data_IF_218826863644
#
_entry.id   IF_218826863644
#
_cell.length_a   1.000
_cell.length_b   1.000
_cell.length_c   1.000
_cell.angle_alpha   90.00
_cell.angle_beta   90.00
_cell.angle_gamma   90.00
#
_symmetry.space_group_name_H-M   'P 1'
#
loop_
_entity.id
_entity.type
_entity.pdbx_description
1 polymer ?
#
# COMPACT_ATOMS: atom_id res chain seq x y z
N UNK A 1 -4.29 40.49 78.51
CA UNK A 1 -3.57 41.29 77.83
C UNK A 1 -2.70 40.37 76.80
N UNK A 2 -2.13 40.27 77.88
CA UNK A 2 -0.73 39.36 76.55
C UNK A 2 -1.38 37.91 75.57
N UNK A 3 -2.47 37.27 76.29
CA UNK A 3 -3.05 36.10 75.74
C UNK A 3 -3.60 36.44 74.49
N UNK A 4 -4.33 37.66 74.20
CA UNK A 4 -4.96 38.28 73.51
C UNK A 4 -4.19 38.53 72.38
N UNK A 5 -2.92 38.78 72.41
CA UNK A 5 -1.77 39.73 71.48
C UNK A 5 -1.36 38.21 71.02
N UNK A 6 -0.91 37.15 71.70
CA UNK A 6 -0.75 35.83 71.03
C UNK A 6 -1.33 35.25 70.12
N UNK A 7 -2.60 35.72 70.14
CA UNK A 7 -4.14 35.15 69.16
C UNK A 7 -3.98 36.00 68.00
N UNK A 8 -4.14 37.17 68.25
CA UNK A 8 -3.76 37.96 67.01
C UNK A 8 -2.61 37.29 66.20
N UNK A 9 -1.62 37.61 67.04
CA UNK A 9 -0.34 36.81 66.45
C UNK A 9 -0.77 35.55 65.60
N UNK A 10 -1.00 34.66 66.24
CA UNK A 10 -1.33 33.55 65.67
C UNK A 10 -2.15 33.38 64.34
N UNK A 11 -2.85 34.04 64.38
CA UNK A 11 -4.32 34.61 63.47
C UNK A 11 -3.36 35.41 62.30
N UNK A 12 -2.65 36.09 62.66
CA UNK A 12 -2.04 36.68 61.41
C UNK A 12 -1.18 35.87 60.48
N UNK A 13 -0.03 34.90 61.25
CA UNK A 13 0.40 33.99 60.67
C UNK A 13 -0.08 32.64 59.90
N UNK A 14 -1.52 32.41 60.61
CA UNK A 14 -2.40 31.60 59.80
C UNK A 14 -2.89 32.36 58.45
N UNK A 15 -3.26 33.65 58.41
CA UNK A 15 -3.89 34.46 57.63
C UNK A 15 -2.67 34.38 56.25
N UNK A 16 -1.45 34.83 56.47
CA UNK A 16 -0.22 34.54 55.61
C UNK A 16 -0.20 33.20 55.17
N UNK A 17 -0.26 32.30 55.65
CA UNK A 17 -0.36 31.31 55.16
C UNK A 17 -1.49 30.07 54.38
N UNK A 18 -2.36 30.96 54.20
CA UNK A 18 -3.90 31.40 53.31
C UNK A 18 -3.64 32.07 52.35
N UNK A 19 -3.30 33.64 51.97
CA UNK A 19 -2.89 34.20 51.47
C UNK A 19 -2.03 33.36 50.73
N UNK A 20 -0.17 32.61 50.69
CA UNK A 20 0.23 32.15 50.18
C UNK A 20 -0.17 31.17 49.42
N UNK A 21 -1.17 30.24 50.11
CA UNK A 21 -1.94 29.03 49.08
C UNK A 21 -2.73 29.62 48.27
N UNK A 22 -3.37 30.78 48.36
CA UNK A 22 -4.68 31.13 47.44
C UNK A 22 -3.89 31.68 46.43
N UNK A 23 -2.55 32.44 46.64
CA UNK A 23 -1.89 32.82 45.61
C UNK A 23 -1.44 31.40 44.25
N UNK A 24 -0.86 30.53 45.31
CA UNK A 24 -0.26 29.58 44.26
C UNK A 24 -1.71 28.75 43.98
N UNK A 25 -2.40 28.53 44.06
CA UNK A 25 -3.65 28.21 43.73
C UNK A 25 -4.33 28.72 42.18
N UNK A 26 -4.43 30.39 42.65
CA UNK A 26 -4.61 31.26 41.46
C UNK A 26 -3.59 31.00 40.23
N UNK A 27 -1.90 30.84 41.01
CA UNK A 27 -1.43 30.38 39.64
C UNK A 27 -1.52 29.18 39.20
N UNK A 28 -1.83 28.00 39.79
CA UNK A 28 -1.95 27.08 39.27
C UNK A 28 -3.28 27.10 38.24
N UNK A 29 -4.12 27.64 38.80
CA UNK A 29 -5.63 27.59 37.99
C UNK A 29 -5.72 28.23 36.59
N UNK A 30 -4.39 29.19 36.62
CA UNK A 30 -4.07 29.75 35.47
C UNK A 30 -3.77 29.12 34.47
N UNK A 31 -2.86 27.96 34.81
CA UNK A 31 -2.05 27.61 34.04
C UNK A 31 -2.79 26.09 32.93
N UNK A 32 -3.63 26.02 34.00
CA UNK A 32 -5.01 24.98 33.33
C UNK A 32 -5.66 25.24 31.89
N UNK A 33 -6.03 26.78 31.66
CA UNK A 33 -6.94 27.02 30.70
C UNK A 33 -5.35 26.28 29.31
N UNK A 34 -4.34 27.28 29.29
CA UNK A 34 -2.98 27.02 28.52
C UNK A 34 -3.05 25.41 28.44
N UNK A 35 -2.91 24.41 29.68
CA UNK A 35 -2.39 23.38 29.19
C UNK A 35 -3.99 22.29 28.36
N UNK A 36 -5.25 23.16 28.16
CA UNK A 36 -6.48 22.63 27.89
C UNK A 36 -6.27 22.79 26.33
N UNK A 37 -6.11 24.22 26.18
CA UNK A 37 -5.74 24.59 24.75
C UNK A 37 -4.91 23.85 24.05
N UNK A 38 -3.99 23.32 24.92
CA UNK A 38 -2.98 22.64 24.08
C UNK A 38 -2.83 21.33 23.47
N UNK A 39 -4.12 20.57 24.58
CA UNK A 39 -4.77 19.24 24.61
C UNK A 39 -5.16 19.79 23.33
N UNK A 40 -6.29 20.21 23.42
CA UNK A 40 -7.45 20.41 22.00
C UNK A 40 -6.71 20.59 21.23
N UNK A 41 -5.71 21.54 20.68
CA UNK A 41 -4.31 21.26 19.70
C UNK A 41 -4.28 19.87 19.25
N UNK A 42 -3.56 19.23 20.34
CA UNK A 42 -3.26 17.60 20.06
C UNK A 42 -4.52 16.69 19.44
N UNK A 43 -5.37 16.56 20.11
CA UNK A 43 -6.67 15.86 20.31
C UNK A 43 -6.88 16.27 18.70
N UNK A 44 -7.25 17.84 17.72
CA UNK A 44 -7.68 17.79 16.87
C UNK A 44 -6.75 17.32 15.74
N UNK A 45 -5.30 17.60 16.14
CA UNK A 45 -4.45 17.11 15.40
C UNK A 45 -4.64 15.37 15.00
N UNK A 46 -4.80 14.51 16.04
CA UNK A 46 -5.05 13.57 16.67
C UNK A 46 -6.02 12.94 15.51
N UNK A 47 -7.11 13.55 15.23
CA UNK A 47 -8.43 13.13 14.19
C UNK A 47 -8.23 13.58 13.14
N UNK A 48 -7.79 14.82 12.44
CA UNK A 48 -7.17 15.31 11.38
C UNK A 48 -6.25 13.84 11.08
N UNK A 49 -5.15 13.34 11.31
CA UNK A 49 -4.36 11.93 10.89
C UNK A 49 -5.12 10.77 11.01
N UNK A 50 -6.32 10.84 11.76
CA UNK A 50 -6.90 9.39 11.82
C UNK A 50 -7.85 9.65 10.79
N UNK A 51 -8.40 10.63 10.43
CA UNK A 51 -9.43 10.71 9.06
C UNK A 51 -8.37 10.05 7.70
N UNK A 52 -7.17 10.49 8.15
CA UNK A 52 -6.49 10.50 6.21
C UNK A 52 -6.24 9.01 6.35
N UNK A 53 -5.85 8.31 7.68
CA UNK A 53 -5.43 7.27 7.70
C UNK A 53 -6.92 6.34 7.34
N UNK A 54 -7.99 6.75 7.87
CA UNK A 54 -9.01 6.06 7.60
C UNK A 54 -9.41 6.00 6.29
N UNK A 55 -9.13 6.91 5.47
CA UNK A 55 -9.34 7.10 4.03
C UNK A 55 -8.33 6.23 3.40
N UNK A 56 -7.30 6.69 3.56
CA UNK A 56 -6.21 5.54 3.07
C UNK A 56 -6.61 3.99 3.39
N UNK A 57 -6.92 3.54 4.42
CA UNK A 57 -7.42 1.77 4.68
C UNK A 57 -8.65 1.93 4.16
N UNK A 58 -9.05 2.46 3.42
CA UNK A 58 -10.28 2.01 2.88
C UNK A 58 -10.58 2.07 1.65
N UNK A 59 -9.03 2.75 1.02
CA UNK A 59 -9.18 2.68 -0.79
C UNK A 59 -7.84 1.60 -0.83
N UNK A 60 -7.08 1.22 -0.26
CA UNK A 60 -6.26 0.18 -0.06
C UNK A 60 -6.45 -1.41 -0.88
N UNK A 61 -7.76 -1.40 -0.52
CA UNK A 61 -8.17 -2.66 -0.92
C UNK A 61 -8.88 -2.71 -2.10
N UNK A 62 -9.55 -1.43 -2.73
CA UNK A 62 -9.81 -1.44 -4.15
C UNK A 62 -8.26 -1.88 -5.28
N UNK A 63 -7.60 -1.27 -4.25
CA UNK A 63 -6.35 -1.69 -5.52
C UNK A 63 -5.62 -2.40 -5.18
N UNK A 64 -5.77 -3.46 -4.60
CA UNK A 64 -5.39 -4.65 -4.16
C UNK A 64 -6.35 -5.81 -5.62
N UNK A 65 -7.61 -5.47 -5.45
CA UNK A 65 -8.60 -5.87 -6.31
C UNK A 65 -8.22 -5.82 -7.34
N UNK A 66 -7.90 -4.22 -8.16
CA UNK A 66 -7.47 -3.89 -9.17
C UNK A 66 -6.39 -4.48 -9.66
N UNK A 67 -5.50 -4.51 -8.79
CA UNK A 67 -3.90 -5.31 -9.36
C UNK A 67 -3.95 -6.62 -10.20
N UNK A 68 -4.82 -7.48 -8.99
CA UNK A 68 -5.43 -8.86 -9.10
C UNK A 68 -6.02 -8.84 -10.33
N UNK A 69 -7.33 -7.91 -10.76
CA UNK A 69 -7.82 -7.94 -12.09
C UNK A 69 -7.29 -7.61 -13.22
N UNK A 70 -6.23 -6.46 -13.02
CA UNK A 70 -5.27 -6.20 -14.37
C UNK A 70 -4.11 -7.36 -14.59
N UNK A 71 -3.73 -8.23 -13.28
CA UNK A 71 -2.67 -9.29 -13.49
C UNK A 71 -3.44 -10.65 -14.16
N UNK A 72 -4.69 -10.72 -13.80
CA UNK A 72 -5.56 -11.77 -14.54
C UNK A 72 -5.37 -11.26 -15.97
N UNK A 73 -5.76 -10.35 -16.23
CA UNK A 73 -5.97 -9.65 -17.52
C UNK A 73 -4.88 -9.62 -18.89
N UNK A 74 -3.56 -9.30 -17.90
CA UNK A 74 -2.24 -9.55 -18.45
C UNK A 74 -2.28 -11.09 -19.01
N UNK A 75 -2.44 -11.58 -17.88
CA UNK A 75 -2.33 -13.30 -17.97
C UNK A 75 -3.03 -13.94 -19.43
N UNK A 76 -4.30 -13.81 -19.79
CA UNK A 76 -5.39 -13.69 -20.82
C UNK A 76 -4.88 -12.93 -22.01
N UNK A 77 -4.31 -11.95 -21.86
CA UNK A 77 -3.55 -11.32 -23.05
C UNK A 77 -2.65 -11.83 -23.70
N UNK A 78 -1.40 -12.37 -22.77
CA UNK A 78 -0.09 -13.51 -23.30
C UNK A 78 -0.71 -14.84 -23.59
N UNK A 79 -1.77 -15.43 -22.91
CA UNK A 79 -1.98 -16.44 -23.67
C UNK A 79 -2.87 -16.50 -24.77
N UNK A 80 -3.94 -15.44 -25.31
CA UNK A 80 -4.13 -15.21 -26.15
C UNK A 80 -3.35 -14.56 -27.35
N UNK A 81 -2.63 -14.01 -27.25
CA UNK A 81 -1.04 -13.85 -28.03
C UNK A 81 -0.24 -14.97 -28.42
N UNK A 82 0.03 -15.98 -27.64
CA UNK A 82 0.29 -16.96 -27.20
C UNK A 82 -0.67 -18.16 -28.23
N UNK A 83 -1.83 -18.02 -28.13
CA UNK A 83 -2.95 -19.08 -28.68
C UNK A 83 -2.46 -19.86 -29.84
N UNK A 84 -1.84 -19.01 -31.11
CA UNK A 84 -1.15 -19.67 -32.30
C UNK A 84 -0.25 -20.27 -32.45
N UNK A 85 1.01 -19.99 -31.15
CA UNK A 85 2.00 -20.12 -31.19
C UNK A 85 2.25 -22.16 -31.34
N UNK A 86 2.66 -22.31 -31.93
CA UNK A 86 3.26 -23.93 -31.56
C UNK A 86 5.01 -24.09 -31.50
N UNK A 87 5.39 -25.12 -30.33
CA UNK A 87 6.47 -25.08 -30.08
C UNK A 87 6.91 -26.52 -30.59
N UNK A 88 7.83 -26.67 -31.16
CA UNK A 88 8.69 -27.53 -31.36
C UNK A 88 9.91 -28.18 -30.74
N UNK A 89 9.82 -29.45 -30.24
CA UNK A 89 11.32 -29.60 -29.43
C UNK A 89 11.79 -30.94 -29.82
N UNK A 90 13.16 -31.34 -30.15
CA UNK A 90 13.67 -32.28 -30.09
C UNK A 90 14.40 -32.28 -31.37
N UNK A 91 13.98 -30.98 -32.31
CA UNK A 91 14.90 -31.06 -33.40
C UNK A 91 16.59 -30.71 -33.00
N UNK A 92 17.35 -31.46 -34.46
CA UNK A 92 18.66 -31.01 -33.89
C UNK A 92 19.00 -29.50 -34.37
N UNK A 93 20.01 -28.77 -33.72
CA UNK A 93 20.59 -27.41 -34.13
C UNK A 93 20.77 -27.32 -35.55
N UNK A 94 20.67 -26.31 -36.21
CA UNK A 94 20.90 -26.26 -37.44
C UNK A 94 19.82 -27.24 -38.84
N UNK A 95 18.98 -27.78 -38.41
CA UNK A 95 18.29 -28.68 -39.57
C UNK A 95 17.88 -28.10 -40.24
N UNK A 96 16.96 -26.85 -39.78
CA UNK A 96 16.13 -26.17 -40.64
C UNK A 96 16.73 -24.97 -42.01
N UNK A 97 18.00 -25.21 -41.58
CA UNK A 97 19.23 -24.37 -42.85
C UNK A 97 18.44 -22.67 -42.20
N UNK A 98 18.71 -21.79 -42.98
CA UNK A 98 18.23 -20.66 -43.27
C UNK A 98 17.14 -19.87 -43.03
N UNK A 99 16.12 -20.21 -43.60
CA UNK A 99 14.39 -20.63 -43.99
C UNK A 99 13.42 -21.28 -43.16
N UNK A 100 13.41 -21.21 -41.77
CA UNK A 100 12.47 -22.04 -40.77
C UNK A 100 10.86 -22.27 -41.22
N UNK A 101 10.46 -21.71 -41.89
CA UNK A 101 9.50 -21.37 -42.40
C UNK A 101 8.80 -22.49 -43.81
N UNK A 102 10.28 -22.50 -44.73
CA UNK A 102 10.02 -23.81 -45.80
C UNK A 102 10.07 -24.86 -45.32
N UNK A 103 11.19 -25.22 -44.09
CA UNK A 103 11.80 -26.50 -43.53
C UNK A 103 10.19 -27.42 -43.03
N UNK A 104 9.46 -26.11 -42.35
CA UNK A 104 8.02 -26.39 -41.78
C UNK A 104 7.00 -26.91 -42.76
N UNK A 105 7.05 -26.24 -43.81
CA UNK A 105 5.99 -26.25 -44.70
C UNK A 105 6.72 -27.55 -45.74
N UNK A 106 7.73 -27.97 -45.53
CA UNK A 106 8.24 -29.25 -46.23
C UNK A 106 8.39 -30.36 -44.82
N UNK A 107 7.59 -30.19 -43.86
CA UNK A 107 7.65 -31.52 -43.51
C UNK A 107 5.78 -31.81 -43.00
N UNK A 108 5.06 -31.27 -44.18
CA UNK A 108 4.00 -31.75 -44.45
C UNK A 108 3.76 -33.00 -45.27
N UNK A 109 2.68 -33.87 -44.92
CA UNK A 109 1.99 -34.32 -43.95
C UNK A 109 2.16 -35.67 -43.07
N UNK A 110 3.30 -36.16 -43.09
CA UNK A 110 3.87 -37.53 -42.57
C UNK A 110 4.48 -37.33 -41.62
N UNK A 111 4.50 -36.06 -40.67
CA UNK A 111 4.61 -36.18 -39.23
C UNK A 111 3.75 -35.96 -38.11
N UNK A 112 2.71 -35.70 -38.83
CA UNK A 112 1.23 -34.99 -38.02
C UNK A 112 0.19 -35.79 -38.45
N UNK A 113 0.05 -36.66 -39.44
CA UNK A 113 -1.05 -37.58 -39.82
C UNK A 113 -2.58 -36.57 -40.67
N UNK A 114 -2.00 -34.95 -40.27
CA UNK A 114 -3.29 -34.42 -41.03
C UNK A 114 -3.13 -33.77 -42.66
N UNK A 115 -4.16 -33.77 -43.13
CA UNK A 115 -4.22 -33.08 -44.41
C UNK A 115 -4.90 -31.71 -44.19
N UNK A 116 -3.78 -30.61 -43.91
CA UNK A 116 -4.50 -29.43 -44.02
C UNK A 116 -5.20 -29.20 -45.84
N UNK A 117 -6.16 -28.21 -45.88
CA UNK A 117 -7.09 -27.60 -46.35
C UNK A 117 -8.05 -26.13 -46.19
N UNK A 118 -7.48 -25.50 -46.39
CA UNK A 118 -6.57 -24.84 -47.09
C UNK A 118 -4.93 -25.15 -46.28
N UNK A 119 -4.13 -24.68 -47.36
CA UNK A 119 -2.47 -25.36 -46.79
C UNK A 119 -1.93 -24.42 -45.75
N UNK A 120 -1.21 -24.93 -44.97
CA UNK A 120 -0.78 -24.61 -43.48
C UNK A 120 -0.08 -23.36 -43.73
N UNK A 121 -1.02 -21.98 -43.26
CA UNK A 121 -0.13 -20.71 -43.50
C UNK A 121 0.95 -20.43 -41.97
N UNK A 122 2.12 -19.85 -42.09
CA UNK A 122 2.64 -19.84 -40.99
C UNK A 122 2.94 -18.65 -41.28
N UNK A 123 2.89 -17.67 -39.99
CA UNK A 123 3.04 -15.71 -40.22
C UNK A 123 4.33 -15.91 -39.74
N UNK A 124 5.35 -16.90 -39.11
CA UNK A 124 6.46 -16.05 -38.60
C UNK A 124 6.85 -17.71 -37.76
N UNK A 125 7.90 -17.43 -38.16
CA UNK A 125 8.60 -18.88 -37.44
C UNK A 125 10.00 -18.43 -37.00
N UNK A 126 10.95 -18.72 -35.58
CA UNK A 126 12.11 -18.65 -35.48
C UNK A 126 12.29 -19.98 -34.65
N UNK A 127 14.55 -20.09 -34.52
CA UNK A 127 14.64 -20.83 -33.28
C UNK A 127 14.49 -20.59 -32.37
N UNK A 128 14.23 -20.63 -31.33
CA UNK A 128 14.15 -20.24 -29.73
C UNK A 128 15.41 -21.30 -29.48
N UNK A 129 16.64 -20.70 -29.34
CA UNK A 129 17.77 -21.35 -28.89
C UNK A 129 17.76 -22.33 -27.43
N UNK A 130 18.46 -22.83 -26.67
CA UNK A 130 18.63 -22.76 -25.40
C UNK A 130 18.41 -21.81 -24.25
#
# INVERSE_FOLDING_TARGET
>A
MEHILEEVTAAGHRKEGMDTKIYVLAAQTKSIPTNIAGFQDRVEGVERRLTVVKYCLNTVPDRDQELLYLRDKLTDLEDWSRKDNIRFFGFPEHVAGADVKDFLKGLHPSLVGLTFDPPLEIQWAQYLGP
#
